data_IF_801891539769
#
_entry.id   IF_801891539769
#
_cell.length_a   1.000
_cell.length_b   1.000
_cell.length_c   1.000
_cell.angle_alpha   90.00
_cell.angle_beta   90.00
_cell.angle_gamma   90.00
#
_symmetry.space_group_name_H-M   'P 1'
#
loop_
_entity.id
_entity.type
_entity.pdbx_description
1 polymer ?
#
# COMPACT_ATOMS: atom_id res chain seq x y z
N UNK A 1 0.94 23.42 -10.82
CA UNK A 1 1.57 23.16 -9.60
C UNK A 1 1.65 21.67 -9.84
N UNK A 2 3.08 21.44 -9.28
CA UNK A 2 3.49 20.41 -9.52
C UNK A 2 3.10 19.55 -8.27
N UNK A 3 2.71 18.23 -8.40
CA UNK A 3 2.05 16.85 -7.87
C UNK A 3 3.35 16.96 -6.80
N UNK A 4 2.21 17.26 -5.24
CA UNK A 4 3.10 17.14 -4.17
C UNK A 4 4.12 15.81 -3.82
N UNK A 5 5.05 15.53 -3.26
CA UNK A 5 5.90 14.02 -3.30
C UNK A 5 5.16 12.80 -2.02
N UNK A 6 4.34 11.82 -2.86
CA UNK A 6 3.84 11.17 -2.08
C UNK A 6 4.97 10.56 -1.35
N UNK A 7 4.61 10.32 0.10
CA UNK A 7 5.17 9.76 1.03
C UNK A 7 4.90 7.72 1.27
N UNK A 8 6.24 7.44 1.53
CA UNK A 8 5.99 5.89 1.49
C UNK A 8 5.25 5.04 2.35
N UNK A 9 5.18 5.92 3.26
CA UNK A 9 4.33 5.56 4.41
C UNK A 9 2.51 5.66 4.33
N UNK A 10 2.53 6.86 3.51
CA UNK A 10 0.93 7.33 2.89
C UNK A 10 0.65 6.06 2.07
N UNK A 11 1.47 5.22 1.31
CA UNK A 11 1.22 4.33 0.19
C UNK A 11 0.93 2.83 1.19
N UNK A 12 1.24 2.64 2.03
CA UNK A 12 1.43 1.30 3.24
C UNK A 12 0.04 1.54 3.98
N UNK A 13 -0.29 2.84 4.18
CA UNK A 13 -1.06 3.16 5.32
C UNK A 13 -2.41 2.86 4.44
N UNK A 14 -2.71 2.76 2.96
CA UNK A 14 -3.69 2.63 1.84
C UNK A 14 -3.70 1.39 1.48
N UNK A 15 -2.64 0.72 1.62
CA UNK A 15 -2.64 -0.46 1.22
C UNK A 15 -3.42 -1.28 2.55
N UNK A 16 -3.31 -0.80 3.75
CA UNK A 16 -3.56 -1.57 5.18
C UNK A 16 -4.95 -1.35 4.88
N UNK A 17 -5.56 -0.31 4.68
CA UNK A 17 -6.89 0.32 4.73
C UNK A 17 -7.86 -0.41 3.41
N UNK A 18 -6.92 -0.66 2.45
CA UNK A 18 -7.38 -1.75 1.39
C UNK A 18 -7.64 -3.14 2.20
N UNK A 19 -6.83 -3.88 2.93
CA UNK A 19 -6.88 -5.10 3.48
C UNK A 19 -8.78 -4.42 4.62
N UNK A 20 -9.30 -3.67 5.07
CA UNK A 20 -10.06 -3.56 6.24
C UNK A 20 -11.79 -4.02 4.85
N UNK A 21 -11.24 -3.14 4.14
CA UNK A 21 -11.95 -3.20 2.47
C UNK A 21 -12.20 -4.84 2.34
N UNK A 22 -11.44 -5.40 2.19
CA UNK A 22 -11.43 -7.04 1.85
C UNK A 22 -11.96 -7.54 2.63
N UNK A 23 -11.54 -7.62 3.88
CA UNK A 23 -12.54 -7.97 4.77
C UNK A 23 -13.55 -8.24 5.64
N UNK A 24 -14.23 -6.62 4.86
CA UNK A 24 -15.93 -6.61 4.46
C UNK A 24 -16.21 -7.35 4.08
N UNK A 25 -15.57 -7.03 2.70
CA UNK A 25 -15.96 -7.57 1.43
C UNK A 25 -15.98 -9.23 1.35
N UNK A 26 -15.57 -10.06 1.73
CA UNK A 26 -15.73 -11.18 2.30
C UNK A 26 -16.13 -11.69 2.55
N UNK A 27 -16.38 -11.26 4.00
CA UNK A 27 -17.70 -11.66 5.07
C UNK A 27 -19.28 -11.10 4.44
N UNK A 28 -18.76 -9.99 3.64
CA UNK A 28 -20.46 -9.75 2.83
C UNK A 28 -20.81 -11.10 1.77
N UNK A 29 -20.02 -10.97 1.30
CA UNK A 29 -20.36 -12.50 0.06
C UNK A 29 -20.80 -13.87 1.00
N UNK A 30 -20.04 -14.05 2.22
CA UNK A 30 -20.33 -14.93 3.04
C UNK A 30 -22.10 -15.02 3.21
N UNK A 31 -22.42 -13.87 4.26
CA UNK A 31 -23.36 -13.31 4.76
C UNK A 31 -24.55 -13.41 3.52
N UNK A 32 -24.43 -13.09 2.66
CA UNK A 32 -25.32 -12.66 1.10
C UNK A 32 -25.75 -14.03 1.07
N UNK A 33 -25.08 -15.31 0.95
CA UNK A 33 -25.10 -16.97 0.59
C UNK A 33 -25.61 -17.58 1.48
N UNK A 34 -25.51 -17.05 2.76
CA UNK A 34 -25.44 -18.07 4.16
C UNK A 34 -27.23 -17.63 4.51
N UNK A 35 -27.82 -16.35 4.35
CA UNK A 35 -28.87 -15.91 4.44
C UNK A 35 -30.10 -15.47 3.24
N UNK A 36 -30.25 -17.06 2.81
CA UNK A 36 -31.42 -16.98 1.47
C UNK A 36 -32.30 -16.96 2.03
N UNK A 37 -33.56 -15.83 1.83
CA UNK A 37 -34.86 -15.65 2.31
C UNK A 37 -35.67 -16.63 0.99
N UNK A 38 -36.71 -17.12 1.69
CA UNK A 38 -37.63 -18.05 0.92
C UNK A 38 -39.23 -17.29 0.67
N UNK A 39 -39.25 -16.83 -0.56
CA UNK A 39 -40.59 -15.72 -0.76
C UNK A 39 -41.70 -16.02 -1.67
N UNK A 40 -41.45 -18.04 -1.89
CA UNK A 40 -42.91 -18.67 -1.78
C UNK A 40 -42.86 -18.93 -3.44
N UNK A 41 -42.33 -17.90 -3.99
CA UNK A 41 -42.95 -17.93 -5.37
C UNK A 41 -41.77 -18.67 -6.22
N UNK A 42 -41.79 -19.27 -7.07
CA UNK A 42 -40.75 -19.93 -7.97
C UNK A 42 -39.95 -19.18 -8.89
N UNK A 43 -40.72 -18.07 -9.54
CA UNK A 43 -40.31 -16.95 -10.27
C UNK A 43 -39.23 -16.04 -10.01
N UNK A 44 -40.10 -15.79 -8.54
CA UNK A 44 -39.46 -14.43 -7.60
C UNK A 44 -37.82 -15.09 -6.92
N UNK A 45 -38.09 -16.14 -6.37
CA UNK A 45 -37.29 -16.99 -6.16
C UNK A 45 -36.16 -16.96 -6.88
N UNK A 46 -36.32 -17.43 -7.92
CA UNK A 46 -35.31 -17.72 -8.77
C UNK A 46 -34.82 -16.34 -9.51
N UNK A 47 -35.39 -15.01 -9.30
CA UNK A 47 -34.59 -13.78 -10.00
C UNK A 47 -34.19 -13.85 -8.52
N UNK A 48 -34.05 -13.87 -7.28
CA UNK A 48 -33.58 -12.98 -6.29
C UNK A 48 -32.28 -14.19 -6.14
N UNK A 49 -32.58 -15.60 -6.14
CA UNK A 49 -31.21 -16.25 -5.77
C UNK A 49 -30.43 -15.77 -7.04
N UNK A 50 -30.49 -16.12 -8.01
CA UNK A 50 -29.60 -15.43 -9.43
C UNK A 50 -28.84 -13.33 -8.62
N UNK A 51 -30.04 -12.86 -8.25
CA UNK A 51 -28.94 -11.69 -7.97
C UNK A 51 -28.43 -11.58 -7.01
N UNK A 52 -28.68 -12.43 -5.60
CA UNK A 52 -27.41 -12.63 -4.43
C UNK A 52 -26.16 -13.17 -5.17
N UNK A 53 -26.40 -14.39 -6.34
CA UNK A 53 -25.33 -14.57 -6.78
C UNK A 53 -24.31 -13.73 -7.28
N UNK A 54 -24.97 -12.84 -8.16
CA UNK A 54 -24.35 -11.73 -8.59
C UNK A 54 -23.71 -10.46 -7.78
N UNK A 55 -24.51 -10.36 -6.64
CA UNK A 55 -23.74 -9.59 -5.40
C UNK A 55 -22.52 -10.43 -4.85
N UNK A 56 -22.36 -11.49 -4.53
CA UNK A 56 -21.66 -12.40 -4.06
C UNK A 56 -20.03 -12.44 -4.62
N UNK A 57 -20.74 -12.15 -6.14
CA UNK A 57 -19.51 -12.28 -7.21
C UNK A 57 -18.64 -10.93 -7.78
N UNK A 58 -19.37 -9.71 -7.34
CA UNK A 58 -19.28 -8.55 -7.23
C UNK A 58 -18.33 -8.41 -6.25
N UNK A 59 -18.91 -8.76 -4.73
CA UNK A 59 -18.12 -8.19 -3.37
C UNK A 59 -16.35 -9.31 -3.41
N UNK A 60 -16.50 -10.51 -4.41
CA UNK A 60 -15.32 -11.29 -5.15
C UNK A 60 -14.52 -10.53 -5.25
N UNK A 61 -14.93 -9.60 -6.52
CA UNK A 61 -14.12 -9.19 -7.08
C UNK A 61 -13.49 -7.95 -7.10
N UNK A 62 -14.18 -7.28 -5.85
CA UNK A 62 -14.05 -6.05 -4.62
C UNK A 62 -12.78 -6.72 -3.97
N UNK A 63 -12.62 -7.70 -3.73
CA UNK A 63 -11.86 -8.12 -2.59
C UNK A 63 -10.45 -8.74 -3.79
N UNK A 64 -10.69 -9.09 -4.80
CA UNK A 64 -9.51 -9.27 -5.50
C UNK A 64 -9.02 -8.18 -6.16
N UNK A 65 -9.39 -7.36 -6.37
CA UNK A 65 -8.96 -5.42 -7.02
C UNK A 65 -8.30 -5.27 -5.80
N UNK A 66 -9.13 -4.91 -4.92
CA UNK A 66 -8.11 -4.41 -3.28
C UNK A 66 -6.46 -5.03 -3.25
N UNK A 67 -7.14 -6.38 -3.11
CA UNK A 67 -5.70 -7.59 -2.96
C UNK A 67 -4.37 -6.91 -3.93
N UNK A 68 -5.47 -6.47 -5.54
CA UNK A 68 -3.95 -6.16 -6.72
C UNK A 68 -3.91 -4.73 -6.12
N UNK A 69 -4.48 -3.67 -5.70
CA UNK A 69 -3.99 -2.74 -5.66
C UNK A 69 -2.93 -2.67 -4.14
N UNK A 70 -3.55 -2.73 -3.11
CA UNK A 70 -2.44 -3.06 -2.14
C UNK A 70 -1.43 -3.62 -2.35
N UNK A 71 -1.35 -4.46 -3.39
CA UNK A 71 0.28 -5.39 -3.78
C UNK A 71 1.04 -3.97 -4.73
N UNK A 72 0.34 -3.45 -5.44
CA UNK A 72 0.95 -2.43 -6.55
C UNK A 72 1.41 -1.24 -5.41
N UNK A 73 0.85 -0.83 -4.40
CA UNK A 73 0.52 0.15 -3.43
C UNK A 73 1.97 0.07 -2.69
N UNK A 74 2.14 -2.08 -2.37
CA UNK A 74 3.58 -1.89 -1.80
C UNK A 74 4.88 -2.07 -2.47
N UNK A 75 4.48 -2.37 -3.95
CA UNK A 75 5.35 -2.28 -4.28
C UNK A 75 6.16 -0.53 -4.80
N UNK A 76 5.10 0.05 -5.42
CA UNK A 76 5.67 1.96 -4.94
C UNK A 76 6.09 2.46 -4.06
N UNK A 77 5.87 2.07 -2.68
CA UNK A 77 6.33 2.14 -1.63
C UNK A 77 7.94 1.75 -1.59
N UNK A 78 7.77 0.19 -1.55
CA UNK A 78 9.54 0.09 -1.51
C UNK A 78 10.13 0.84 -2.36
N UNK A 79 9.92 1.25 -4.27
CA UNK A 79 10.60 2.24 -4.61
C UNK A 79 10.94 3.35 -3.95
N UNK A 80 9.71 3.78 -3.48
CA UNK A 80 9.79 4.88 -3.45
C UNK A 80 10.87 5.19 -1.97
N UNK A 81 11.26 4.57 -1.24
CA UNK A 81 12.26 3.94 0.01
C UNK A 81 13.35 4.12 -0.37
N UNK A 82 13.60 2.80 -1.69
CA UNK A 82 14.99 3.15 -2.10
C UNK A 82 15.35 4.46 -2.88
N UNK A 83 14.69 5.32 -3.32
CA UNK A 83 14.75 6.37 -4.21
C UNK A 83 15.67 7.82 -2.97
N UNK A 84 14.75 7.20 -1.98
CA UNK A 84 14.90 8.46 -0.78
C UNK A 84 16.59 7.87 -0.09
N UNK A 85 16.69 6.84 -0.20
CA UNK A 85 17.95 6.38 0.43
C UNK A 85 19.15 6.22 -0.39
N UNK A 86 19.10 6.15 -1.80
CA UNK A 86 20.14 6.69 -2.72
C UNK A 86 20.44 7.71 -2.73
N UNK A 87 19.20 9.02 -2.82
CA UNK A 87 19.70 10.36 -2.59
C UNK A 87 20.83 10.41 -1.05
N UNK A 88 20.06 10.17 -0.25
CA UNK A 88 20.67 10.44 0.87
C UNK A 88 22.20 10.11 1.20
N UNK A 89 22.38 8.86 0.54
CA UNK A 89 23.77 8.35 0.38
C UNK A 89 25.04 9.00 -0.55
N UNK A 90 24.12 10.03 -1.45
CA UNK A 90 24.77 10.89 -2.22
C UNK A 90 25.12 12.21 -1.67
N UNK A 91 24.40 12.74 -0.78
CA UNK A 91 24.82 13.49 0.00
C UNK A 91 25.83 13.09 1.33
N UNK A 92 25.51 11.98 1.80
CA UNK A 92 26.87 11.56 2.36
C UNK A 92 28.23 11.54 2.39
N UNK A 93 27.81 11.19 0.74
CA UNK A 93 29.11 10.82 -0.10
C UNK A 93 29.87 12.22 -0.40
N UNK A 94 29.53 13.35 -0.03
CA UNK A 94 29.97 14.55 -0.71
C UNK A 94 30.53 15.33 0.43
N UNK A 95 30.95 14.72 2.01
CA UNK A 95 31.33 14.99 2.94
C UNK A 95 32.87 15.10 2.87
N UNK A 96 33.87 16.25 2.27
CA UNK A 96 35.41 16.40 2.26
C UNK A 96 36.34 15.63 3.20
N UNK A 97 37.34 15.02 3.42
CA UNK A 97 38.29 14.29 4.48
C UNK A 97 38.77 15.51 5.20
N UNK A 98 38.07 15.15 6.73
CA UNK A 98 38.77 16.35 7.47
C UNK A 98 40.24 16.49 7.20
N UNK A 99 40.66 18.37 6.70
CA UNK A 99 41.92 18.32 6.38
C UNK A 99 42.86 18.48 7.97
N UNK A 100 43.67 17.38 8.24
CA UNK A 100 44.14 17.35 8.84
C UNK A 100 45.58 18.73 9.22
N UNK A 101 45.04 19.74 9.80
CA UNK A 101 45.92 20.92 10.46
C UNK A 101 46.80 20.34 11.06
N UNK A 102 48.00 20.22 10.05
CA UNK A 102 49.47 19.94 10.42
C UNK A 102 49.70 21.07 11.11
N UNK A 103 50.37 20.95 12.49
CA UNK A 103 50.54 21.61 13.31
C UNK A 103 51.88 21.53 13.32
N UNK A 104 52.55 22.67 12.71
CA UNK A 104 53.94 22.77 11.80
C UNK A 104 54.78 23.31 13.27
N UNK A 105 55.39 22.07 14.19
CA UNK A 105 56.62 22.00 15.09
C UNK A 105 57.06 22.80 14.81
N UNK A 106 57.15 24.44 15.13
CA UNK A 106 58.20 25.33 15.53
C UNK A 106 59.58 25.03 16.15
N UNK A 107 59.96 24.13 15.66
CA UNK A 107 61.59 23.63 16.54
C UNK A 107 62.54 24.84 16.49
N UNK A 108 62.81 25.71 17.58
CA UNK A 108 64.12 25.60 17.66
C UNK A 108 64.85 26.85 16.73
N UNK A 109 65.03 28.15 17.24
CA UNK A 109 66.87 28.47 17.19
C UNK A 109 67.11 29.95 18.14
N UNK A 110 67.79 29.48 19.21
CA UNK A 110 68.84 30.49 19.71
C UNK A 110 68.22 31.91 20.39
#
# INVERSE_FOLDING_TARGET
>A
MPPAPVRPEALLALGATLGTLRDCARSGADEVLDHLPEVGDRELQAGLDDYLDQVADLLREVDASAADVAGRLRVAAARRSRSVAAAADDLAGSVPPPRESSTSSIEEAR
#
